data_IF_205099396702
#
_entry.id   IF_205099396702
#
_cell.length_a   1.000
_cell.length_b   1.000
_cell.length_c   1.000
_cell.angle_alpha   90.00
_cell.angle_beta   90.00
_cell.angle_gamma   90.00
#
_symmetry.space_group_name_H-M   'P 1'
#
loop_
_entity.id
_entity.type
_entity.pdbx_description
1 polymer ?
#
# COMPACT_ATOMS: atom_id res chain seq x y z
N UNK A 1 -23.42 -12.01 15.20
CA UNK A 1 -23.50 -10.82 14.62
C UNK A 1 -23.09 -11.04 12.99
N UNK A 2 -24.02 -10.90 11.65
CA UNK A 2 -23.67 -10.84 10.90
C UNK A 2 -22.52 -9.83 10.74
N UNK A 3 -20.77 -10.27 10.09
CA UNK A 3 -20.22 -9.21 9.27
C UNK A 3 -21.03 -8.68 8.45
N UNK A 4 -20.28 -7.10 8.29
CA UNK A 4 -21.15 -6.18 6.80
C UNK A 4 -19.82 -6.45 6.34
N UNK A 5 -20.90 -6.19 4.80
CA UNK A 5 -20.40 -7.24 3.99
C UNK A 5 -19.13 -5.90 2.93
N UNK A 6 -18.93 -5.03 3.35
CA UNK A 6 -17.31 -4.13 3.32
C UNK A 6 -16.42 -4.94 4.16
N UNK A 7 -16.40 -6.08 5.23
CA UNK A 7 -15.44 -6.22 5.88
C UNK A 7 -15.12 -7.75 5.60
N UNK A 8 -15.82 -7.99 4.68
CA UNK A 8 -16.00 -9.47 4.53
C UNK A 8 -14.56 -9.55 3.33
N UNK A 9 -14.03 -8.74 2.61
CA UNK A 9 -12.98 -9.41 1.76
C UNK A 9 -11.92 -7.83 1.80
N UNK A 10 -10.41 -8.20 1.72
CA UNK A 10 -9.36 -6.90 1.99
C UNK A 10 -9.82 -5.63 0.98
N UNK A 11 -10.38 -6.62 -0.58
CA UNK A 11 -10.20 -5.66 -1.35
C UNK A 11 -11.25 -4.97 -1.49
N UNK A 12 -12.49 -5.28 -0.74
CA UNK A 12 -14.07 -4.18 -0.91
C UNK A 12 -13.62 -3.24 0.49
N UNK A 13 -12.99 -3.24 1.23
CA UNK A 13 -12.39 -2.26 2.34
C UNK A 13 -11.53 -1.26 1.45
N UNK A 14 -10.43 -1.84 1.38
CA UNK A 14 -9.08 -0.99 1.08
C UNK A 14 -8.82 -0.50 -0.35
N UNK A 15 -9.59 -0.82 -1.11
CA UNK A 15 -9.56 -0.53 -2.50
C UNK A 15 -10.69 1.10 -2.68
N UNK A 16 -11.51 0.98 -1.58
CA UNK A 16 -11.98 2.61 -1.48
C UNK A 16 -11.56 3.35 -0.86
N UNK A 17 -10.93 2.63 0.35
CA UNK A 17 -9.85 4.03 1.25
C UNK A 17 -8.77 4.80 0.24
N UNK A 18 -7.89 3.65 -0.64
CA UNK A 18 -7.42 3.72 -1.32
C UNK A 18 -7.76 5.23 -2.51
N UNK A 19 -9.11 4.91 -2.93
CA UNK A 19 -9.45 5.71 -4.37
C UNK A 19 -9.58 7.18 -3.55
N UNK A 20 -10.36 7.05 -2.15
CA UNK A 20 -10.82 8.27 -1.11
C UNK A 20 -9.51 8.89 -1.19
N UNK A 21 -8.60 8.35 -0.69
CA UNK A 21 -7.37 8.88 -0.37
C UNK A 21 -6.69 9.67 -1.91
N UNK A 22 -6.88 8.74 -3.01
CA UNK A 22 -5.77 9.38 -4.22
C UNK A 22 -6.77 10.53 -4.64
N UNK A 23 -7.80 10.40 -4.72
CA UNK A 23 -9.34 11.22 -4.96
C UNK A 23 -9.06 12.56 -4.65
N UNK A 24 -8.04 12.48 -2.87
CA UNK A 24 -8.51 13.79 -2.29
C UNK A 24 -7.45 15.04 -2.20
N UNK A 25 -6.00 14.21 -3.34
CA UNK A 25 -4.82 15.28 -3.08
C UNK A 25 -5.13 16.09 -4.46
N UNK A 26 -5.50 15.71 -5.43
CA UNK A 26 -5.58 16.78 -6.10
C UNK A 26 -6.68 18.11 -5.46
N UNK A 27 -7.72 17.77 -5.24
CA UNK A 27 -8.10 18.84 -4.37
C UNK A 27 -7.66 19.52 -3.55
N UNK A 28 -6.94 19.06 -2.54
CA UNK A 28 -5.57 19.51 -2.16
C UNK A 28 -4.61 20.71 -2.38
N UNK A 29 -4.42 20.08 -4.16
CA UNK A 29 -3.39 20.83 -4.36
C UNK A 29 -4.04 22.04 -5.44
N UNK A 30 -5.79 21.79 -5.92
CA UNK A 30 -5.91 23.18 -6.39
C UNK A 30 -6.88 24.17 -5.82
N UNK A 31 -6.96 22.98 -4.45
CA UNK A 31 -8.24 24.13 -3.92
C UNK A 31 -7.04 25.36 -2.84
N UNK A 32 -6.01 24.32 -2.49
CA UNK A 32 -4.90 25.40 -1.32
C UNK A 32 -4.17 26.13 -1.96
N UNK A 33 -4.60 26.90 -3.09
CA UNK A 33 -3.87 28.11 -3.67
C UNK A 33 -2.71 28.36 -3.90
N UNK A 34 -1.68 27.32 -4.01
CA UNK A 34 -0.38 27.86 -4.86
C UNK A 34 0.66 26.48 -4.68
N UNK A 35 0.07 25.49 -4.08
CA UNK A 35 1.58 24.20 -4.20
C UNK A 35 2.25 24.16 -2.85
N UNK A 36 1.22 24.61 -2.41
CA UNK A 36 1.97 24.78 -0.36
C UNK A 36 1.42 24.22 0.06
N UNK A 37 2.28 23.02 1.46
CA UNK A 37 1.26 22.55 2.70
C UNK A 37 1.40 23.73 3.82
N UNK A 38 0.35 23.86 4.22
CA UNK A 38 0.60 25.45 5.46
C UNK A 38 1.46 24.52 6.82
N UNK A 39 1.94 23.10 6.54
CA UNK A 39 2.55 22.50 7.94
C UNK A 39 3.94 21.61 7.57
N UNK A 40 4.50 21.93 6.07
CA UNK A 40 5.68 21.24 5.58
C UNK A 40 6.78 22.73 5.18
N UNK A 41 7.42 22.54 6.04
CA UNK A 41 8.58 23.91 5.85
C UNK A 41 9.70 23.20 4.99
N UNK A 42 9.94 22.07 5.48
CA UNK A 42 11.34 21.96 4.99
C UNK A 42 11.66 20.04 3.85
N UNK A 43 10.48 20.19 4.13
CA UNK A 43 10.13 18.36 3.28
C UNK A 43 9.65 18.87 1.73
N UNK A 44 10.60 18.92 0.58
CA UNK A 44 9.79 19.27 -0.41
C UNK A 44 8.04 19.04 -1.17
N UNK A 45 7.52 19.81 -1.21
CA UNK A 45 5.98 19.34 -1.39
C UNK A 45 5.84 18.19 -2.33
N UNK A 46 6.60 18.19 -3.92
CA UNK A 46 6.86 17.18 -4.86
C UNK A 46 7.45 16.06 -3.98
N UNK A 47 8.12 15.55 -3.39
CA UNK A 47 8.47 14.58 -2.50
C UNK A 47 7.35 13.93 -1.09
N UNK A 48 6.77 14.89 -0.86
CA UNK A 48 5.56 14.83 0.24
C UNK A 48 4.37 14.14 -0.53
N UNK A 49 3.78 15.15 -2.07
CA UNK A 49 2.37 14.42 -2.53
C UNK A 49 3.26 12.88 -3.36
N UNK A 50 4.86 12.77 -3.37
CA UNK A 50 5.03 11.54 -4.14
C UNK A 50 5.09 10.21 -3.19
N UNK A 51 5.56 10.65 -2.00
CA UNK A 51 5.24 9.81 -0.74
C UNK A 51 3.72 9.45 -0.54
N UNK A 52 3.01 10.20 -0.55
CA UNK A 52 1.63 10.09 -0.23
C UNK A 52 1.05 9.15 -1.43
N UNK A 53 1.53 9.75 -2.59
CA UNK A 53 0.77 8.50 -3.61
C UNK A 53 1.05 7.27 -3.62
N UNK A 54 2.82 6.84 -3.32
CA UNK A 54 3.60 5.91 -3.06
C UNK A 54 2.88 5.08 -2.18
N UNK A 55 3.37 5.45 -1.30
CA UNK A 55 3.08 4.59 0.42
C UNK A 55 1.32 4.36 0.89
N UNK A 56 1.16 5.40 0.68
CA UNK A 56 -0.43 5.73 1.09
C UNK A 56 -1.29 5.51 -0.20
N UNK A 57 -1.80 5.85 -1.20
CA UNK A 57 -2.66 5.74 -2.07
C UNK A 57 -2.35 4.20 -2.40
N UNK A 58 -1.41 3.72 -3.39
CA UNK A 58 -0.55 2.42 -3.83
C UNK A 58 -0.68 1.38 -2.60
N UNK A 59 0.41 1.68 -1.60
CA UNK A 59 0.20 0.74 -0.43
C UNK A 59 -1.08 0.25 0.17
N UNK A 60 -2.14 0.92 0.11
CA UNK A 60 -3.17 0.72 0.41
C UNK A 60 -4.03 -0.01 -0.46
N UNK A 61 -4.03 0.36 -1.71
CA UNK A 61 -4.39 -0.83 -2.90
C UNK A 61 -3.64 -1.97 -2.86
N UNK A 62 -2.07 -1.85 -2.96
CA UNK A 62 -1.48 -3.14 -3.03
C UNK A 62 -2.19 -3.75 -1.76
N UNK A 63 -2.64 -3.45 0.03
CA UNK A 63 -2.90 -4.47 0.47
C UNK A 63 -4.15 -4.96 0.26
N UNK A 64 -5.10 -4.42 -0.32
CA UNK A 64 -6.57 -4.71 -1.12
C UNK A 64 -6.09 -6.18 -2.10
N UNK A 65 -5.22 -5.86 -2.95
CA UNK A 65 -4.92 -6.93 -3.61
C UNK A 65 -4.69 -8.27 -3.09
N UNK A 66 -3.16 -7.80 -2.47
CA UNK A 66 -2.17 -9.14 -1.53
C UNK A 66 -3.28 -9.67 -0.74
N UNK A 67 -4.71 -8.88 0.07
CA UNK A 67 -4.89 -9.37 1.25
C UNK A 67 -6.30 -10.52 0.76
N UNK A 68 -6.50 -10.05 -0.98
CA UNK A 68 -7.29 -11.14 -1.46
C UNK A 68 -6.70 -12.19 -2.52
N UNK A 69 -5.53 -11.59 -2.92
CA UNK A 69 -5.06 -12.91 -3.79
C UNK A 69 -4.03 -14.14 -3.24
N UNK A 70 -3.70 -13.09 -2.07
CA UNK A 70 -2.52 -14.30 -1.11
C UNK A 70 -3.39 -15.48 -0.76
N UNK A 71 -4.43 -15.00 -0.10
CA UNK A 71 -5.53 -16.07 0.65
C UNK A 71 -5.70 -17.11 -0.54
N UNK A 72 -5.95 -16.31 -2.02
CA UNK A 72 -6.69 -17.69 -3.12
C UNK A 72 -5.25 -18.24 -3.18
N UNK A 73 -3.99 -17.43 -4.23
CA UNK A 73 -2.41 -18.71 -4.06
C UNK A 73 -2.05 -19.71 -3.06
N UNK A 74 -2.56 -19.07 -2.10
CA UNK A 74 -2.36 -20.44 -0.87
C UNK A 74 -3.53 -20.98 -0.64
N UNK A 75 -4.56 -20.98 -0.95
CA UNK A 75 -5.92 -22.09 -0.60
C UNK A 75 -5.89 -21.80 0.75
N UNK A 76 -5.85 -20.62 1.94
CA UNK A 76 -5.56 -20.36 3.20
C UNK A 76 -6.86 -19.34 3.24
N UNK A 77 -7.71 -19.41 4.20
CA UNK A 77 -8.48 -18.82 4.79
C UNK A 77 -8.21 -17.05 4.55
N UNK A 78 -9.46 -15.98 3.88
CA UNK A 78 -9.15 -14.74 3.65
C UNK A 78 -8.88 -13.85 5.68
N UNK A 79 -8.13 -13.10 5.18
CA UNK A 79 -8.44 -11.83 6.25
C UNK A 79 -9.69 -11.23 6.27
N UNK A 80 -10.81 -11.26 7.06
CA UNK A 80 -11.69 -10.74 7.47
C UNK A 80 -11.92 -9.95 8.76
N UNK A 81 -13.12 -8.81 9.06
CA UNK A 81 -13.98 -7.98 9.91
C UNK A 81 -12.72 -7.28 10.59
N UNK A 82 -11.99 -7.64 11.99
CA UNK A 82 -11.45 -7.03 12.55
C UNK A 82 -9.68 -7.03 12.19
N UNK A 83 -9.44 -7.89 11.60
CA UNK A 83 -8.07 -7.63 10.84
C UNK A 83 -8.23 -6.85 9.66
N UNK A 84 -8.76 -6.53 8.96
CA UNK A 84 -8.93 -5.40 8.02
C UNK A 84 -9.44 -4.27 8.80
N UNK A 85 -9.71 -4.20 9.54
CA UNK A 85 -9.68 -2.60 10.75
C UNK A 85 -9.09 -2.63 11.29
N UNK A 86 -8.24 -3.50 11.52
CA UNK A 86 -6.27 -3.06 12.52
C UNK A 86 -5.30 -2.66 11.46
N UNK A 87 -5.65 -3.39 10.31
CA UNK A 87 -4.85 -2.52 8.92
C UNK A 87 -5.02 -1.29 8.68
N UNK A 88 -6.21 -0.99 8.76
CA UNK A 88 -7.08 0.53 8.00
C UNK A 88 -6.24 1.50 9.21
N UNK A 89 -6.92 0.60 10.45
CA UNK A 89 -6.64 1.51 11.63
C UNK A 89 -4.72 1.70 11.56
N UNK A 90 -4.32 0.85 11.55
CA UNK A 90 -2.58 1.70 11.30
C UNK A 90 -1.94 2.58 10.17
N UNK A 91 -2.91 2.24 9.07
CA UNK A 91 -2.56 3.28 7.83
C UNK A 91 -3.36 4.71 7.95
N UNK A 92 -4.48 4.58 8.85
CA UNK A 92 -4.83 5.79 8.85
C UNK A 92 -4.17 7.09 9.42
N UNK A 93 -3.60 7.19 10.48
CA UNK A 93 -2.27 8.29 11.40
C UNK A 93 -1.53 8.73 10.22
N UNK A 94 -1.04 8.03 9.17
CA UNK A 94 -0.12 8.55 8.55
C UNK A 94 -0.31 9.01 7.60
N UNK A 95 -1.81 9.16 6.83
CA UNK A 95 -2.63 9.71 5.74
C UNK A 95 -2.80 11.13 6.54
N UNK A 96 -3.98 11.04 7.97
CA UNK A 96 -4.19 12.30 8.61
C UNK A 96 -3.27 13.31 8.83
N UNK A 97 -2.10 12.75 8.79
CA UNK A 97 -0.66 13.80 9.14
C UNK A 97 -0.06 13.89 7.86
N UNK A 98 -0.31 13.25 6.67
CA UNK A 98 -0.04 13.34 5.23
C UNK A 98 -0.71 14.59 4.89
N UNK A 99 -1.83 14.34 4.66
CA UNK A 99 -3.29 15.31 4.15
C UNK A 99 -3.22 16.29 5.11
N UNK A 100 -2.68 16.75 5.85
CA UNK A 100 -2.67 17.85 6.92
C UNK A 100 -1.23 18.64 6.64
N UNK A 101 -0.35 17.84 5.82
CA UNK A 101 1.04 18.18 5.75
C UNK A 101 1.87 18.52 6.79
N UNK A 102 0.93 18.05 8.41
CA UNK A 102 1.95 18.26 9.50
C UNK A 102 3.08 17.72 9.91
N UNK A 103 4.61 18.33 9.43
CA UNK A 103 5.76 17.87 9.52
C UNK A 103 6.13 17.32 10.80
N UNK A 104 6.25 18.32 11.95
CA UNK A 104 6.68 17.98 12.55
C UNK A 104 6.20 16.31 13.50
N UNK A 105 5.40 16.15 12.91
CA UNK A 105 4.46 14.97 13.47
C UNK A 105 4.97 13.63 12.39
N UNK A 106 6.01 13.83 10.96
CA UNK A 106 6.44 12.73 10.74
C UNK A 106 7.03 11.65 11.07
N UNK A 107 8.03 11.81 12.26
CA UNK A 107 8.45 10.48 12.48
C UNK A 107 7.21 9.73 12.79
N UNK A 108 6.09 9.85 13.89
CA UNK A 108 4.99 9.34 14.25
C UNK A 108 4.03 8.53 13.06
N UNK A 109 3.82 9.43 12.07
CA UNK A 109 3.34 9.29 10.36
C UNK A 109 4.21 7.55 10.11
N UNK A 110 5.85 8.15 10.04
CA UNK A 110 6.15 6.90 9.62
C UNK A 110 6.32 5.52 10.37
N UNK A 111 6.16 5.58 11.79
CA UNK A 111 6.12 4.82 12.44
C UNK A 111 4.63 3.93 12.21
N UNK A 112 3.73 4.71 11.95
CA UNK A 112 2.51 4.10 11.43
C UNK A 112 2.61 3.09 10.14
N UNK A 113 3.19 4.06 9.22
CA UNK A 113 2.86 3.27 8.01
C UNK A 113 4.16 2.46 7.70
N UNK A 114 5.34 2.12 8.67
CA UNK A 114 6.30 0.93 9.06
C UNK A 114 5.20 -0.18 9.42
N UNK A 115 4.11 0.21 10.71
CA UNK A 115 3.72 -0.90 11.44
C UNK A 115 2.68 -1.16 10.56
N UNK A 116 2.08 -0.85 9.59
CA UNK A 116 1.06 -0.81 8.97
C UNK A 116 2.09 -1.88 7.73
N UNK A 117 2.80 -1.52 6.72
CA UNK A 117 3.30 -2.78 5.92
C UNK A 117 3.97 -3.69 6.48
N UNK A 118 4.55 -4.03 7.76
CA UNK A 118 5.31 -4.69 8.89
C UNK A 118 3.94 -5.88 8.49
N UNK A 119 2.90 -5.40 9.46
CA UNK A 119 1.68 -6.28 9.57
C UNK A 119 1.23 -6.96 8.00
N UNK A 120 1.07 -5.94 6.66
CA UNK A 120 0.61 -6.61 6.29
C UNK A 120 1.66 -7.97 5.43
N UNK A 121 2.79 -7.56 6.00
CA UNK A 121 4.10 -8.77 5.18
C UNK A 121 3.71 -10.02 6.15
N UNK A 122 3.55 -9.34 7.26
CA UNK A 122 3.17 -11.19 8.24
C UNK A 122 2.46 -11.69 8.15
N UNK A 123 0.83 -11.01 7.73
CA UNK A 123 -0.58 -11.65 7.07
C UNK A 123 0.31 -12.25 6.22
N UNK A 124 0.96 -11.80 5.03
CA UNK A 124 0.88 -12.32 3.82
C UNK A 124 2.08 -13.61 4.19
N UNK A 125 2.92 -13.09 4.83
CA UNK A 125 3.82 -14.32 4.96
C UNK A 125 3.67 -15.59 5.70
N UNK A 126 2.83 -15.30 6.85
CA UNK A 126 2.02 -16.41 7.64
C UNK A 126 1.57 -17.57 6.93
N UNK A 127 1.00 -17.14 5.68
CA UNK A 127 -0.35 -17.78 4.81
C UNK A 127 0.72 -18.54 3.84
N UNK A 128 2.05 -17.73 3.07
CA UNK A 128 2.88 -18.42 2.46
C UNK A 128 3.34 -19.47 3.05
N UNK A 129 3.91 -19.14 4.68
CA UNK A 129 4.53 -20.39 4.89
C UNK A 129 4.17 -21.52 5.79
N UNK A 130 2.33 -21.00 6.43
CA UNK A 130 1.95 -22.38 6.18
C UNK A 130 1.44 -23.08 5.13
N UNK A 131 1.59 -22.98 3.79
CA UNK A 131 1.70 -23.69 2.59
C UNK A 131 2.46 -23.54 2.09
N UNK A 132 3.88 -23.71 2.13
CA UNK A 132 5.52 -24.27 2.00
C UNK A 132 5.27 -23.56 0.66
N UNK A 133 4.90 -22.20 0.24
CA UNK A 133 4.55 -22.10 -1.15
C UNK A 133 5.75 -21.03 -1.66
N UNK A 134 6.57 -20.90 -2.65
CA UNK A 134 7.77 -20.13 -3.26
C UNK A 134 7.21 -19.14 -3.87
N UNK A 135 6.42 -19.93 -5.02
CA UNK A 135 6.01 -18.92 -6.17
C UNK A 135 5.74 -17.84 -6.11
N UNK A 136 5.26 -17.55 -5.07
CA UNK A 136 4.44 -15.98 -4.78
C UNK A 136 6.05 -14.83 -3.79
N UNK A 137 6.66 -15.92 -3.67
CA UNK A 137 7.85 -15.33 -1.72
C UNK A 137 7.95 -14.04 -2.97
N UNK A 138 8.44 -14.20 -4.61
CA UNK A 138 8.61 -12.30 -4.79
C UNK A 138 7.92 -11.05 -4.10
N UNK A 139 6.61 -11.35 -4.02
CA UNK A 139 5.53 -10.31 -3.28
C UNK A 139 6.03 -10.29 -2.13
N UNK A 140 6.74 -11.22 -1.41
CA UNK A 140 6.98 -10.72 0.07
C UNK A 140 8.07 -9.73 0.23
N UNK A 141 9.23 -10.26 -0.67
CA UNK A 141 10.58 -9.82 -0.74
C UNK A 141 10.55 -8.25 -1.18
N UNK A 142 9.98 -7.99 -2.23
CA UNK A 142 9.28 -6.42 -2.42
C UNK A 142 8.71 -5.88 -1.74
N UNK A 143 7.53 -6.69 -0.87
CA UNK A 143 6.88 -5.89 0.36
C UNK A 143 7.78 -5.17 1.39
N UNK A 144 9.03 -6.39 1.41
CA UNK A 144 10.03 -5.74 2.72
C UNK A 144 10.47 -4.99 2.54
N UNK A 145 11.25 -4.96 1.08
CA UNK A 145 11.99 -3.69 0.28
C UNK A 145 10.93 -2.35 0.49
N UNK A 146 10.01 -2.42 0.33
CA UNK A 146 9.03 -1.34 0.15
C UNK A 146 8.86 -0.84 1.36
N UNK A 147 8.85 -1.60 2.62
CA UNK A 147 8.78 -1.19 3.84
C UNK A 147 10.55 -0.60 4.67
N UNK A 148 11.43 -1.13 3.56
CA UNK A 148 12.67 -0.19 3.88
C UNK A 148 12.82 1.00 2.90
N UNK A 149 12.39 1.04 1.93
CA UNK A 149 12.19 2.22 1.43
C UNK A 149 11.53 3.64 2.08
N UNK A 150 10.44 2.74 2.28
CA UNK A 150 9.52 3.93 3.59
C UNK A 150 10.64 4.49 4.88
N UNK A 151 11.10 3.42 5.18
CA UNK A 151 12.04 4.09 6.37
C UNK A 151 13.03 5.21 6.10
N UNK A 152 13.54 4.73 5.04
CA UNK A 152 14.68 5.53 4.01
C UNK A 152 14.14 7.14 4.25
N UNK A 153 13.49 6.91 3.20
CA UNK A 153 12.25 8.37 3.29
C UNK A 153 12.78 9.47 4.31
N UNK A 154 11.79 8.94 5.32
CA UNK A 154 11.58 9.18 7.01
C UNK A 154 12.50 9.01 8.04
N UNK A 155 13.71 8.57 7.14
CA UNK A 155 15.15 8.98 7.92
C UNK A 155 15.73 10.29 7.09
N UNK A 156 15.30 10.40 5.67
CA UNK A 156 16.08 11.35 4.99
C UNK A 156 15.34 12.50 5.11
N UNK A 157 13.96 12.52 5.53
CA UNK A 157 13.46 13.51 6.08
C UNK A 157 14.10 14.27 7.38
N UNK A 158 13.77 13.07 8.19
CA UNK A 158 14.43 13.63 9.46
C UNK A 158 15.69 14.04 9.89
N UNK A 159 16.60 13.69 8.49
CA UNK A 159 18.21 13.77 8.67
C UNK A 159 18.27 15.50 7.85
N UNK A 160 17.54 15.74 7.00
CA UNK A 160 17.25 17.32 6.53
C UNK A 160 18.30 16.77 5.38
N UNK A 161 18.00 15.35 4.78
CA UNK A 161 18.83 15.73 3.47
C UNK A 161 17.41 15.44 2.21
N UNK A 162 17.37 15.97 1.69
CA UNK A 162 16.18 16.20 0.21
C UNK A 162 16.65 15.21 -0.35
N UNK A 163 17.99 15.25 -0.92
CA UNK A 163 18.60 14.75 -1.97
C UNK A 163 18.63 12.77 -1.94
N UNK A 164 18.71 12.43 -0.85
CA UNK A 164 18.67 11.07 -0.17
C UNK A 164 17.26 10.87 -0.23
N UNK A 165 16.15 12.03 0.30
CA UNK A 165 14.70 10.86 0.50
C UNK A 165 14.35 10.86 -1.10
N UNK A 166 15.32 11.62 -2.05
CA UNK A 166 14.65 11.49 -3.59
C UNK A 166 14.94 10.46 -4.15
N UNK A 167 16.02 9.67 -3.60
CA UNK A 167 16.86 8.52 -4.36
C UNK A 167 15.45 7.07 -3.53
N UNK A 168 15.20 7.37 -2.33
CA UNK A 168 14.17 6.25 -1.36
C UNK A 168 13.17 6.50 -2.26
N UNK A 169 12.33 7.45 -2.62
CA UNK A 169 11.23 7.62 -3.08
C UNK A 169 11.53 6.98 -4.70
N UNK A 170 12.45 7.55 -5.31
CA UNK A 170 12.66 6.73 -6.83
C UNK A 170 12.93 4.98 -6.64
N UNK A 171 13.88 4.62 -5.74
CA UNK A 171 13.66 3.08 -5.45
C UNK A 171 12.18 2.69 -5.09
N UNK A 172 11.76 3.62 -4.06
CA UNK A 172 10.29 2.97 -4.44
C UNK A 172 9.23 2.85 -5.07
N UNK A 173 9.61 4.16 -6.31
CA UNK A 173 8.66 4.15 -7.51
C UNK A 173 9.02 2.92 -8.36
N UNK A 174 10.13 2.42 -8.53
CA UNK A 174 10.97 0.89 -9.14
C UNK A 174 9.74 0.09 -8.64
N UNK A 175 10.31 -0.15 -7.22
CA UNK A 175 9.35 -1.74 -6.78
C UNK A 175 8.37 -1.54 -6.77
N UNK A 176 7.20 -0.60 -6.81
CA UNK A 176 5.96 -0.18 -7.00
C UNK A 176 5.90 -0.60 -8.88
N UNK A 177 6.28 -0.02 -9.55
CA UNK A 177 6.34 -0.84 -10.71
C UNK A 177 6.68 -2.30 -10.99
N UNK A 178 7.72 -3.06 -9.97
CA UNK A 178 7.92 -4.47 -10.33
C UNK A 178 6.58 -5.42 -9.65
N UNK A 179 6.02 -4.88 -8.38
CA UNK A 179 4.78 -5.23 -7.46
C UNK A 179 3.82 -5.25 -8.59
N UNK A 180 3.36 -3.91 -9.23
CA UNK A 180 2.24 -3.59 -10.16
C UNK A 180 2.12 -4.49 -11.12
N UNK A 181 3.82 -4.85 -11.94
CA UNK A 181 3.71 -5.82 -13.21
C UNK A 181 3.80 -7.06 -12.83
N UNK A 182 3.89 -7.66 -11.46
CA UNK A 182 3.42 -8.79 -10.88
C UNK A 182 2.24 -8.94 -11.07
N UNK A 183 1.53 -8.10 -10.50
CA UNK A 183 0.03 -8.28 -10.10
C UNK A 183 -0.78 -8.20 -11.27
N UNK A 184 -0.71 -7.16 -12.48
CA UNK A 184 -0.71 -7.36 -13.98
C UNK A 184 -0.38 -8.42 -14.16
N UNK A 185 0.71 -9.19 -14.46
CA UNK A 185 1.16 -10.37 -14.82
C UNK A 185 -0.06 -11.58 -14.61
N UNK A 186 -0.27 -11.33 -13.34
CA UNK A 186 -1.37 -13.04 -12.84
C UNK A 186 -2.57 -12.62 -13.08
N UNK A 187 -2.87 -11.28 -12.91
CA UNK A 187 -4.44 -10.80 -13.07
C UNK A 187 -4.77 -11.54 -14.78
N UNK A 188 -4.01 -10.90 -15.80
CA UNK A 188 -3.74 -11.61 -17.35
C UNK A 188 -4.15 -12.71 -17.43
N UNK A 189 -3.09 -13.34 -16.76
CA UNK A 189 -3.40 -14.94 -17.20
C UNK A 189 -4.65 -15.43 -16.79
N UNK A 190 -5.02 -14.57 -15.93
CA UNK A 190 -6.58 -15.54 -15.41
C UNK A 190 -8.01 -14.94 -16.26
N UNK A 191 -7.78 -13.75 -16.73
CA UNK A 191 -8.49 -12.79 -17.69
C UNK A 191 -8.68 -13.76 -19.27
N UNK A 192 -7.29 -13.84 -19.71
CA UNK A 192 -7.10 -15.16 -20.54
C UNK A 192 -7.81 -16.42 -20.65
N UNK A 193 -7.37 -16.88 -19.60
CA UNK A 193 -7.87 -18.21 -19.36
C UNK A 193 -9.47 -18.30 -19.90
N UNK A 194 -10.13 -17.41 -19.17
CA UNK A 194 -11.62 -17.02 -19.06
C UNK A 194 -12.33 -16.62 -20.06
N UNK A 195 -11.19 -15.74 -21.01
CA UNK A 195 -12.01 -15.73 -22.70
C UNK A 195 -11.59 -16.58 -23.15
N UNK A 196 -10.65 -17.52 -23.15
CA UNK A 196 -10.39 -18.34 -24.38
C UNK A 196 -11.32 -19.55 -23.79
N UNK A 197 -11.60 -19.96 -22.71
CA UNK A 197 -12.42 -21.02 -21.91
C UNK A 197 -13.65 -20.51 -20.63
N UNK A 198 -14.81 -19.84 -21.40
CA UNK A 198 -15.47 -19.47 -20.73
C UNK A 198 -16.57 -20.99 -20.29
N UNK A 199 -16.05 -21.83 -20.46
CA UNK A 199 -17.03 -23.13 -20.04
C UNK A 199 -16.27 -23.84 -18.75
N UNK A 200 -15.20 -23.77 -18.83
CA UNK A 200 -13.87 -24.55 -17.97
C UNK A 200 -14.03 -25.71 -18.43
N UNK A 201 -14.13 -26.31 -19.63
CA UNK A 201 -13.87 -27.63 -19.79
C UNK A 201 -12.55 -28.26 -20.20
N UNK A 202 -11.79 -27.07 -20.54
CA UNK A 202 -10.71 -27.63 -21.06
C UNK A 202 -9.24 -27.88 -19.99
N UNK A 203 -9.63 -27.38 -18.67
CA UNK A 203 -8.93 -27.13 -17.42
C UNK A 203 -8.97 -28.19 -16.16
#
# INVERSE_FOLDING_TARGET
>A
MRQPPILSEALRLFFPLAALHGAGWPFLWVVIGGYALPFADAVPASQWHAHEMIFGTYGMALAGFLGSAVPEWTDTKPAQGRTLLHLAGLWLPGRLIGFLGMEAWSLFAGFFDLAFLLALSVLIGRAMLARRTMKHLAFLVWLLLFAVAEAGVRYAWWSGDPELASRFVEAALCIFTVLFSLSAARINVVVINLALDPGGETT
#
